data_IF_326377976923
#
_entry.id   IF_326377976923
#
_cell.length_a   1.000
_cell.length_b   1.000
_cell.length_c   1.000
_cell.angle_alpha   90.00
_cell.angle_beta   90.00
_cell.angle_gamma   90.00
#
_symmetry.space_group_name_H-M   'P 1'
#
loop_
_entity.id
_entity.type
_entity.pdbx_description
1 polymer ?
#
# COMPACT_ATOMS: atom_id res chain seq x y z
N UNK A 1 3.45 21.89 31.36
CA UNK A 1 3.58 21.51 30.48
C UNK A 1 3.78 20.11 30.49
N UNK A 2 2.24 19.61 29.83
CA UNK A 2 1.95 18.02 30.43
C UNK A 2 2.71 17.45 29.01
N UNK A 3 3.74 16.34 29.43
CA UNK A 3 4.23 15.62 28.44
C UNK A 3 3.10 14.55 27.85
N UNK A 4 2.00 15.04 26.98
CA UNK A 4 1.36 14.16 26.14
C UNK A 4 2.06 12.54 26.07
N UNK A 5 1.30 11.51 26.70
CA UNK A 5 1.15 10.21 26.63
C UNK A 5 1.83 9.61 25.56
N UNK A 6 3.27 9.26 25.72
CA UNK A 6 4.20 8.95 24.54
C UNK A 6 4.01 7.38 24.68
N UNK A 7 2.48 6.88 24.16
CA UNK A 7 2.09 5.76 23.74
C UNK A 7 2.96 5.31 23.11
N UNK A 8 4.22 4.18 23.24
CA UNK A 8 4.84 3.54 22.36
C UNK A 8 4.07 2.95 21.52
N UNK A 9 3.49 2.94 20.34
CA UNK A 9 2.84 2.50 19.33
C UNK A 9 3.71 1.20 18.83
N UNK A 10 4.25 0.11 19.42
CA UNK A 10 4.90 -0.92 18.46
C UNK A 10 4.31 -1.29 16.76
N UNK A 11 4.09 -0.65 16.01
CA UNK A 11 3.85 -0.52 14.98
C UNK A 11 4.65 -1.04 14.38
N UNK A 12 4.43 -2.02 13.51
CA UNK A 12 5.19 -3.04 12.82
C UNK A 12 5.91 -2.31 11.53
N UNK A 13 7.02 -2.88 10.97
CA UNK A 13 8.03 -2.01 9.82
C UNK A 13 6.71 -1.68 8.78
N UNK A 14 5.56 -2.23 8.26
CA UNK A 14 4.90 -2.18 7.83
C UNK A 14 3.52 -1.08 7.83
N UNK A 15 3.81 -0.67 9.07
CA UNK A 15 2.58 0.82 9.07
C UNK A 15 3.27 1.86 9.23
N UNK A 16 4.48 1.87 9.89
CA UNK A 16 5.79 2.90 9.41
C UNK A 16 5.71 3.02 7.96
N UNK A 17 5.78 1.88 7.18
CA UNK A 17 6.36 2.26 5.73
C UNK A 17 4.76 2.87 5.29
N UNK A 18 3.70 2.25 5.72
CA UNK A 18 2.35 2.73 5.05
C UNK A 18 2.33 4.28 5.26
N UNK A 19 2.51 4.79 6.49
CA UNK A 19 2.16 5.88 6.94
C UNK A 19 3.28 6.88 6.33
N UNK A 20 4.31 6.99 5.98
CA UNK A 20 5.26 7.59 4.97
C UNK A 20 5.12 7.50 3.69
N UNK A 21 4.20 6.27 3.06
CA UNK A 21 3.96 6.52 1.60
C UNK A 21 2.85 7.66 1.78
N UNK A 22 1.82 7.74 2.91
CA UNK A 22 0.31 8.29 2.51
C UNK A 22 0.76 10.06 2.96
N UNK A 23 2.21 10.11 3.83
CA UNK A 23 3.06 11.68 3.93
C UNK A 23 3.56 11.84 2.74
N UNK A 24 4.06 11.35 2.09
CA UNK A 24 4.70 11.78 0.61
C UNK A 24 3.39 11.83 -0.39
N UNK A 25 2.14 11.61 -0.38
CA UNK A 25 1.22 11.57 -0.85
C UNK A 25 1.37 10.45 -2.63
N UNK A 26 1.84 9.47 -1.93
CA UNK A 26 2.69 8.69 -3.62
C UNK A 26 1.70 8.13 -4.37
N UNK A 27 0.51 7.28 -3.40
CA UNK A 27 -0.94 6.72 -4.24
C UNK A 27 -1.44 7.66 -5.22
N UNK A 28 -1.69 8.96 -4.54
CA UNK A 28 -2.08 10.02 -5.37
C UNK A 28 -1.00 10.44 -6.55
N UNK A 29 -0.03 10.57 -6.42
CA UNK A 29 1.18 10.87 -7.63
C UNK A 29 1.02 9.79 -8.29
N UNK A 30 0.82 8.39 -8.15
CA UNK A 30 1.17 7.29 -8.91
C UNK A 30 -0.05 7.36 -9.47
N UNK A 31 -1.45 7.70 -9.08
CA UNK A 31 -2.97 7.58 -9.70
C UNK A 31 -3.35 8.52 -10.82
N UNK A 32 -2.32 9.93 -10.63
CA UNK A 32 -2.35 11.20 -11.25
C UNK A 32 -1.21 10.70 -12.43
N UNK A 33 -0.51 9.92 -12.38
CA UNK A 33 0.65 9.80 -13.67
C UNK A 33 -0.05 9.09 -14.62
N UNK A 34 -0.50 8.25 -14.17
CA UNK A 34 -1.11 6.64 -14.77
C UNK A 34 -2.26 7.16 -15.17
N UNK A 35 -2.73 6.54 -16.35
CA UNK A 35 -4.47 6.92 -17.20
C UNK A 35 -4.74 5.11 -16.60
N UNK A 36 -5.80 5.73 -15.54
CA UNK A 36 -6.66 4.49 -14.93
C UNK A 36 -7.96 5.23 -14.62
N UNK A 37 -8.89 4.10 -15.14
CA UNK A 37 -10.40 3.96 -14.95
C UNK A 37 -10.61 3.35 -14.33
N UNK A 38 -11.22 4.52 -12.90
CA UNK A 38 -12.35 3.54 -11.72
C UNK A 38 -13.31 2.62 -11.78
N UNK A 39 -13.78 3.00 -12.95
CA UNK A 39 -15.04 1.61 -13.12
C UNK A 39 -14.90 0.64 -13.54
N UNK A 40 -13.49 0.12 -14.31
CA UNK A 40 -13.10 -1.04 -14.44
C UNK A 40 -12.15 -1.53 -13.24
N UNK A 41 -11.43 -0.69 -12.62
CA UNK A 41 -10.25 -1.02 -11.68
C UNK A 41 -10.93 -1.21 -10.32
N UNK A 42 -10.72 -2.66 -9.63
CA UNK A 42 -11.26 -2.45 -8.10
C UNK A 42 -10.27 -1.84 -7.31
N UNK A 43 -8.91 -1.43 -8.03
CA UNK A 43 -8.26 -1.36 -7.05
C UNK A 43 -7.95 -0.61 -7.60
N UNK A 44 -7.15 1.44 -6.93
CA UNK A 44 -5.98 1.67 -7.74
C UNK A 44 -4.89 1.47 -7.93
N UNK A 45 -4.13 2.11 -8.99
CA UNK A 45 -2.46 1.85 -9.29
C UNK A 45 -1.74 1.91 -8.23
N UNK A 46 -1.94 3.29 -7.50
CA UNK A 46 -1.47 3.44 -6.24
C UNK A 46 -1.71 2.76 -5.32
N UNK A 47 -2.53 2.43 -4.99
CA UNK A 47 -2.65 1.68 -3.64
C UNK A 47 -2.38 -0.02 -3.64
N UNK A 48 -2.47 0.05 -5.23
CA UNK A 48 -1.67 -1.30 -5.61
C UNK A 48 -0.02 -1.43 -5.24
N UNK A 49 0.61 -0.43 -5.94
CA UNK A 49 2.20 -0.31 -6.18
C UNK A 49 2.71 0.31 -4.47
N UNK A 50 1.51 1.13 -3.77
CA UNK A 50 1.61 1.38 -2.06
C UNK A 50 1.93 0.12 -1.78
N UNK A 51 0.67 -0.90 -1.63
CA UNK A 51 0.96 -2.48 -1.01
C UNK A 51 2.46 -3.02 -1.47
N UNK A 52 2.49 -3.00 -2.96
CA UNK A 52 3.90 -3.46 -3.49
C UNK A 52 5.44 -3.36 -2.74
N UNK A 53 5.38 -1.90 -2.98
CA UNK A 53 6.64 -1.12 -1.55
C UNK A 53 6.31 -1.63 -0.35
N UNK A 54 5.35 -1.65 0.62
CA UNK A 54 5.61 -1.81 1.88
C UNK A 54 5.74 -3.60 1.76
N UNK A 55 5.50 -4.34 1.29
CA UNK A 55 5.41 -5.43 1.15
C UNK A 55 6.58 -6.06 0.64
N UNK A 56 7.45 -5.10 -0.01
CA UNK A 56 8.71 -5.58 -0.69
C UNK A 56 9.74 -5.30 0.59
N UNK A 57 9.57 -4.20 0.71
CA UNK A 57 10.32 -3.43 2.27
C UNK A 57 9.97 -4.12 3.70
N UNK A 58 9.15 -4.76 3.74
CA UNK A 58 8.98 -5.32 4.95
C UNK A 58 9.06 -6.97 5.08
N UNK A 59 8.79 -7.41 4.03
CA UNK A 59 7.87 -8.64 4.00
C UNK A 59 9.19 -9.99 2.52
N UNK A 60 10.04 -8.94 2.01
CA UNK A 60 10.61 -9.33 0.93
C UNK A 60 10.43 -10.41 0.14
N UNK A 61 8.68 -10.80 -0.57
CA UNK A 61 8.25 -11.51 -1.52
C UNK A 61 7.44 -10.96 -2.11
N UNK A 62 7.40 -9.97 -2.72
CA UNK A 62 5.88 -9.29 -3.74
C UNK A 62 4.56 -10.40 -3.29
N UNK A 63 3.42 -9.59 -2.41
CA UNK A 63 2.48 -10.23 -2.33
C UNK A 63 1.78 -9.04 -3.49
N UNK A 64 1.80 -9.37 -4.70
CA UNK A 64 0.81 -8.61 -5.45
C UNK A 64 -0.76 -9.39 -5.44
N UNK A 65 -1.29 -9.31 -4.33
CA UNK A 65 -2.46 -9.50 -4.09
C UNK A 65 -3.21 -9.64 -3.25
N UNK A 66 -4.04 -8.56 -3.31
CA UNK A 66 -5.48 -8.23 -2.15
C UNK A 66 -6.24 -9.98 -1.89
N UNK A 67 -5.68 -10.82 -1.67
CA UNK A 67 -5.86 -11.78 -0.45
C UNK A 67 -5.05 -12.70 -0.23
N UNK A 68 -5.27 -13.32 1.17
CA UNK A 68 -4.69 -14.60 1.88
C UNK A 68 -5.17 -15.83 1.24
N UNK A 69 -5.39 -16.36 -0.11
CA UNK A 69 -6.29 -16.83 -0.33
C UNK A 69 -5.26 -18.02 -1.87
N UNK A 70 -5.41 -19.31 -1.83
CA UNK A 70 -4.55 -19.95 -1.84
C UNK A 70 -4.43 -20.96 -3.33
N UNK A 71 -4.72 -19.54 -4.07
CA UNK A 71 -5.04 -20.50 -5.49
C UNK A 71 -5.41 -18.82 -6.85
N UNK A 72 -3.84 -19.00 -7.28
CA UNK A 72 -3.50 -18.73 -8.90
C UNK A 72 -3.68 -16.78 -9.35
N UNK A 73 -3.39 -16.42 -10.08
CA UNK A 73 -3.01 -15.35 -11.01
C UNK A 73 -3.93 -14.85 -11.22
N UNK A 74 -4.54 -13.91 -11.10
CA UNK A 74 -5.37 -12.81 -11.53
C UNK A 74 -5.74 -11.99 -10.80
N UNK A 75 -5.35 -10.20 -11.25
CA UNK A 75 -5.49 -9.96 -12.49
C UNK A 75 -4.50 -8.89 -12.76
N UNK A 76 -4.17 -8.75 -14.37
CA UNK A 76 -3.96 -8.25 -15.26
C UNK A 76 -4.76 -6.99 -15.46
N UNK A 77 -4.95 -6.29 -15.54
CA UNK A 77 -6.17 -5.11 -16.12
C UNK A 77 -6.70 -5.83 -17.49
N UNK A 78 -7.61 -6.16 -17.12
CA UNK A 78 -8.53 -6.41 -18.13
C UNK A 78 -10.11 -6.21 -18.04
#
# INVERSE_FOLDING_TARGET
>A
MQFEDMVSISAGPSQLIAALCDEIGLEDQINRSLTWDPAYCKVSPGTHIKAMVINILCSGHPCLDGRQDRTGPVCACR
#
